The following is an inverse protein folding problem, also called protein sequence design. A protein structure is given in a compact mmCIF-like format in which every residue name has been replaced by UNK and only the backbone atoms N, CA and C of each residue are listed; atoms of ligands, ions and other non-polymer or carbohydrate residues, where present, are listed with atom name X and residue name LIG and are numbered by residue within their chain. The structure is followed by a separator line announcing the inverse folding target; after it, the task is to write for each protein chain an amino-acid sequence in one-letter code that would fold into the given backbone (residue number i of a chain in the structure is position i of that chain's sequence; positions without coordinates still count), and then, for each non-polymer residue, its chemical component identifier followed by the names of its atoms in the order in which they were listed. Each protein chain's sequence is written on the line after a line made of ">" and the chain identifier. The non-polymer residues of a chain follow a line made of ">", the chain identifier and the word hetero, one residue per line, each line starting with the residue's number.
data_IF_566383726233
#
_entry.id   IF_566383726233
#
_cell.length_a   1.000
_cell.length_b   1.000
_cell.length_c   1.000
_cell.angle_alpha   90.00
_cell.angle_beta   90.00
_cell.angle_gamma   90.00
#
_symmetry.space_group_name_H-M   'P 1'
#
loop_
_entity.id
_entity.type
_entity.pdbx_description
1 polymer ?
#
# COMPACT_ATOMS: atom_id res chain seq x y z
N UNK A 1 20.78 64.71 -3.69
CA UNK A 1 21.65 64.18 -2.97
C UNK A 1 21.70 63.69 -1.09
N UNK A 2 20.65 64.35 -0.58
CA UNK A 2 20.32 63.97 0.99
C UNK A 2 19.78 62.16 1.23
N UNK A 3 19.84 61.36 0.31
CA UNK A 3 19.23 59.91 0.49
C UNK A 3 20.10 59.43 0.43
N UNK A 4 21.53 59.58 0.06
CA UNK A 4 22.94 59.03 -0.18
C UNK A 4 23.37 59.37 1.41
N UNK A 5 23.27 60.55 1.59
CA UNK A 5 23.81 61.29 2.96
C UNK A 5 23.08 60.18 3.84
N UNK A 6 21.86 60.21 4.05
CA UNK A 6 21.22 59.33 4.92
C UNK A 6 21.40 58.18 4.91
N UNK A 7 21.81 57.37 3.88
CA UNK A 7 22.03 55.81 4.04
C UNK A 7 23.56 55.70 4.34
N UNK A 8 24.41 56.93 4.48
CA UNK A 8 25.78 56.66 5.04
C UNK A 8 25.98 57.22 6.26
N UNK A 9 25.11 57.84 6.61
CA UNK A 9 25.06 58.01 8.40
C UNK A 9 24.44 56.66 8.91
N UNK A 10 24.02 56.48 8.46
CA UNK A 10 23.17 55.03 8.43
C UNK A 10 23.73 54.02 8.79
N UNK A 11 24.49 53.31 8.01
CA UNK A 11 25.84 52.71 7.48
C UNK A 11 26.97 53.15 8.29
N UNK A 12 27.11 54.31 9.04
CA UNK A 12 28.56 54.61 9.73
C UNK A 12 28.10 53.88 11.12
N UNK A 13 26.67 54.77 11.54
CA UNK A 13 25.94 54.60 12.55
C UNK A 13 25.94 52.73 13.32
N UNK A 14 25.14 52.23 12.06
CA UNK A 14 25.80 50.93 12.24
C UNK A 14 26.88 50.10 12.52
N UNK A 15 28.20 50.81 12.08
CA UNK A 15 29.16 50.05 11.99
C UNK A 15 30.28 50.71 13.70
N UNK A 16 29.79 51.58 14.33
CA UNK A 16 29.77 52.10 15.92
C UNK A 16 29.44 51.21 16.51
N UNK A 17 28.13 50.74 16.46
CA UNK A 17 27.57 49.81 17.64
C UNK A 17 27.67 48.12 16.87
N UNK A 18 28.49 47.77 16.41
CA UNK A 18 28.44 46.44 15.69
C UNK A 18 28.10 45.36 16.14
N UNK A 19 28.31 45.21 17.43
CA UNK A 19 27.66 44.18 18.35
C UNK A 19 26.13 43.87 18.70
N UNK A 20 25.74 45.01 18.56
CA UNK A 20 24.25 45.46 18.82
C UNK A 20 23.62 44.99 17.67
N UNK A 21 24.17 45.66 16.53
CA UNK A 21 23.69 45.27 15.21
C UNK A 21 23.92 43.92 14.96
N UNK A 22 24.84 43.30 15.17
CA UNK A 22 24.93 41.73 14.78
C UNK A 22 23.53 41.08 15.95
N UNK A 23 23.50 41.41 16.81
CA UNK A 23 22.43 40.47 17.82
C UNK A 23 21.10 41.01 17.26
N UNK A 24 21.13 41.98 16.74
CA UNK A 24 19.81 42.11 16.87
C UNK A 24 19.19 41.56 15.51
N UNK A 25 19.88 41.83 14.09
CA UNK A 25 20.12 40.92 12.78
C UNK A 25 20.34 38.93 12.85
N UNK A 26 20.89 38.83 14.08
CA UNK A 26 20.75 37.19 14.38
C UNK A 26 19.59 36.76 14.82
N UNK A 27 18.85 37.67 15.66
CA UNK A 27 17.38 37.21 16.31
C UNK A 27 16.43 37.28 14.97
N UNK A 28 16.24 38.14 13.91
CA UNK A 28 15.37 38.16 13.02
C UNK A 28 16.05 36.81 12.56
N UNK A 29 16.80 36.50 11.97
CA UNK A 29 17.54 35.65 11.04
C UNK A 29 16.73 34.31 11.52
N UNK A 30 17.10 34.16 12.97
CA UNK A 30 16.69 33.12 13.74
C UNK A 30 15.35 32.81 14.34
N UNK A 31 14.82 34.13 14.44
CA UNK A 31 13.23 34.05 14.01
C UNK A 31 12.14 33.80 13.34
N UNK A 32 12.44 34.24 11.96
CA UNK A 32 11.84 34.26 10.68
C UNK A 32 12.33 32.65 10.18
N UNK A 33 13.75 32.54 10.20
CA UNK A 33 14.16 31.10 9.89
C UNK A 33 13.65 30.10 10.52
N UNK A 34 13.20 29.95 11.68
CA UNK A 34 12.61 28.87 12.55
C UNK A 34 11.12 29.02 12.22
N UNK A 35 9.99 29.60 11.82
CA UNK A 35 8.66 29.96 11.36
C UNK A 35 8.97 29.37 10.13
N UNK A 36 9.91 29.57 8.99
CA UNK A 36 9.76 29.26 7.40
C UNK A 36 10.50 27.02 7.96
N UNK A 37 11.05 27.34 8.85
CA UNK A 37 11.33 25.72 8.77
C UNK A 37 9.95 25.03 10.14
N UNK A 38 9.41 25.63 10.63
CA UNK A 38 8.38 25.14 10.75
C UNK A 38 7.20 24.73 10.03
N UNK A 39 7.28 25.58 8.92
CA UNK A 39 6.31 25.48 7.90
C UNK A 39 6.83 24.39 6.85
N UNK A 40 7.59 24.46 6.63
CA UNK A 40 8.09 23.43 5.78
C UNK A 40 7.96 22.25 6.40
N UNK A 41 8.18 21.52 7.52
CA UNK A 41 8.57 20.63 8.05
C UNK A 41 6.71 19.85 8.01
N UNK A 42 5.76 21.25 8.44
CA UNK A 42 4.36 20.99 9.01
C UNK A 42 3.72 20.03 7.18
N UNK A 43 4.07 21.04 6.33
CA UNK A 43 3.77 20.79 5.11
C UNK A 43 4.40 19.67 4.41
N UNK A 44 5.25 19.08 4.85
CA UNK A 44 6.20 18.21 4.66
C UNK A 44 5.54 16.67 4.91
N UNK A 45 5.17 16.97 6.50
CA UNK A 45 4.67 16.13 7.09
C UNK A 45 3.12 15.20 7.03
N UNK A 46 2.42 16.61 6.27
CA UNK A 46 0.66 16.36 6.26
C UNK A 46 0.38 15.98 4.57
N UNK A 47 1.81 16.15 3.75
CA UNK A 47 1.16 15.08 2.47
C UNK A 47 1.87 14.03 2.88
N UNK A 48 2.97 13.72 3.63
CA UNK A 48 3.67 12.25 3.60
C UNK A 48 2.43 11.29 4.47
N UNK A 49 1.74 12.16 5.38
CA UNK A 49 0.53 11.43 6.11
C UNK A 49 -0.67 11.57 5.68
N UNK A 50 -1.03 12.22 4.43
CA UNK A 50 -2.27 12.03 3.62
C UNK A 50 -1.91 11.05 2.50
N UNK A 51 -0.52 10.79 1.94
CA UNK A 51 0.41 9.76 1.44
C UNK A 51 -0.07 8.66 1.45
N UNK A 52 0.35 8.49 2.59
CA UNK A 52 -0.15 7.19 4.09
C UNK A 52 -1.62 6.53 4.00
N UNK A 53 -2.21 7.58 4.10
CA UNK A 53 -3.53 6.92 4.23
C UNK A 53 -4.08 7.01 2.61
N UNK A 54 -3.65 7.75 1.54
CA UNK A 54 -4.11 7.06 0.36
C UNK A 54 -3.85 5.62 -0.04
N UNK A 55 -2.33 5.67 0.57
CA UNK A 55 -1.95 3.89 0.22
C UNK A 55 -2.76 2.68 0.55
N UNK A 56 -3.08 3.21 2.15
CA UNK A 56 -4.03 2.18 2.79
C UNK A 56 -5.21 2.07 2.51
N UNK A 57 -5.56 2.74 1.57
CA UNK A 57 -7.23 2.75 1.04
C UNK A 57 -7.59 3.17 1.91
N UNK A 58 -7.61 4.67 2.49
CA UNK A 58 -8.58 5.20 3.36
C UNK A 58 -10.12 5.66 2.89
N UNK A 59 -10.21 5.61 1.62
CA UNK A 59 -11.30 5.45 0.75
C UNK A 59 -11.96 4.07 0.23
N UNK A 60 -11.58 2.82 0.70
CA UNK A 60 -12.18 1.75 0.75
C UNK A 60 -13.32 1.38 1.91
N UNK A 61 -14.24 0.48 1.54
CA UNK A 61 -14.44 0.23 2.60
C UNK A 61 -14.49 -1.18 2.63
N UNK A 62 -13.56 -2.12 3.61
CA UNK A 62 -13.50 -3.49 3.61
C UNK A 62 -14.81 -4.28 4.35
N UNK A 63 -15.22 -5.03 4.05
CA UNK A 63 -16.31 -5.70 4.06
C UNK A 63 -16.06 -7.56 4.11
N UNK A 64 -16.47 -8.09 5.05
CA UNK A 64 -15.78 -9.04 5.15
C UNK A 64 -16.91 -9.95 6.15
N UNK A 65 -16.79 -11.62 5.73
CA UNK A 65 -17.59 -12.16 6.89
C UNK A 65 -17.09 -12.26 8.51
N UNK A 66 -17.79 -11.53 9.42
CA UNK A 66 -16.83 -11.83 10.99
C UNK A 66 -18.07 -13.11 11.39
N UNK A 67 -17.11 -13.74 11.74
CA UNK A 67 -17.60 -15.58 12.97
C UNK A 67 -17.80 -14.53 14.36
N UNK A 68 -19.02 -14.67 14.08
CA UNK A 68 -19.84 -14.57 15.76
C UNK A 68 -18.93 -15.56 16.90
N UNK A 69 -18.17 -14.94 17.02
CA UNK A 69 -17.37 -15.72 18.59
C UNK A 69 -18.36 -15.31 19.17
N UNK A 70 -19.34 -16.50 20.22
CA UNK A 70 -19.92 -15.88 21.18
C UNK A 70 -19.77 -15.98 22.48
N UNK A 71 -18.59 -14.47 22.93
CA UNK A 71 -17.86 -14.55 24.38
C UNK A 71 -16.66 -13.40 23.91
N UNK A 72 -17.61 -12.24 23.83
CA UNK A 72 -16.47 -11.83 24.32
C UNK A 72 -16.97 -11.18 25.54
N UNK A 73 -15.83 -11.76 26.69
CA UNK A 73 -15.80 -11.61 27.87
C UNK A 73 -14.35 -10.12 27.84
N UNK A 74 -15.48 -9.02 27.99
CA UNK A 74 -14.76 -7.62 28.40
C UNK A 74 -14.61 -8.21 30.03
N UNK A 75 -12.89 -8.39 30.22
CA UNK A 75 -13.07 -7.93 31.81
C UNK A 75 -12.66 -6.80 31.44
N UNK A 76 -13.03 -6.25 33.28
CA UNK A 76 -13.18 -5.58 34.23
C UNK A 76 -12.24 -4.08 33.94
N UNK A 77 -11.20 -4.34 33.11
CA UNK A 77 -9.62 -3.20 32.76
C UNK A 77 -9.78 -3.16 31.75
N UNK A 78 -10.80 -3.37 30.53
CA UNK A 78 -10.59 -2.89 28.87
C UNK A 78 -10.12 -3.96 28.05
N UNK A 79 -8.79 -4.65 28.94
CA UNK A 79 -7.69 -5.80 28.15
C UNK A 79 -8.73 -6.53 27.08
N UNK A 80 -8.84 -6.74 26.28
CA UNK A 80 -9.41 -8.30 24.99
C UNK A 80 -8.19 -9.18 25.44
N UNK A 81 -8.61 -9.64 25.93
CA UNK A 81 -7.88 -10.97 26.24
C UNK A 81 -8.52 -12.11 24.76
N UNK A 82 -8.14 -12.20 23.62
CA UNK A 82 -8.42 -12.74 22.50
C UNK A 82 -8.42 -14.56 23.43
N UNK A 83 -9.25 -15.13 23.57
CA UNK A 83 -9.17 -16.51 23.59
C UNK A 83 -9.28 -16.98 22.16
N UNK A 84 -8.31 -17.72 21.76
CA UNK A 84 -8.17 -18.74 20.65
C UNK A 84 -8.97 -20.01 21.02
N UNK A 85 -10.37 -19.62 20.75
CA UNK A 85 -11.72 -20.22 20.35
C UNK A 85 -11.73 -20.90 19.42
N UNK A 86 -11.86 -22.14 18.89
CA UNK A 86 -11.83 -22.71 17.46
C UNK A 86 -12.72 -22.40 17.05
N UNK A 87 -12.09 -21.28 16.27
CA UNK A 87 -12.77 -20.80 14.44
C UNK A 87 -14.14 -21.76 14.44
N UNK A 88 -15.18 -21.22 14.98
CA UNK A 88 -16.50 -22.56 13.69
C UNK A 88 -15.74 -22.52 12.49
N UNK A 89 -15.74 -23.70 11.67
CA UNK A 89 -15.89 -23.77 10.07
C UNK A 89 -17.02 -23.18 9.72
N UNK A 90 -16.63 -21.74 8.60
CA UNK A 90 -17.41 -20.75 8.05
C UNK A 90 -18.43 -22.00 7.32
N UNK A 91 -19.55 -22.02 7.41
CA UNK A 91 -21.00 -23.07 6.18
C UNK A 91 -20.73 -22.33 5.22
N UNK A 92 -21.04 -23.09 4.07
CA UNK A 92 -21.07 -22.86 2.91
C UNK A 92 -22.14 -21.57 2.55
N UNK A 93 -23.57 -21.13 3.33
CA UNK A 93 -24.02 -20.31 3.48
C UNK A 93 -24.00 -18.81 3.93
N UNK A 94 -22.75 -18.90 4.48
CA UNK A 94 -22.15 -17.84 5.40
C UNK A 94 -21.32 -16.75 4.67
N UNK A 95 -20.77 -17.39 3.10
CA UNK A 95 -19.56 -16.85 2.13
C UNK A 95 -20.73 -15.60 1.43
N UNK A 96 -19.91 -14.77 1.23
CA UNK A 96 -20.45 -13.79 0.00
C UNK A 96 -20.43 -14.07 -1.36
N UNK A 97 -21.56 -14.33 -2.33
CA UNK A 97 -21.53 -15.08 -3.41
C UNK A 97 -21.73 -13.87 -4.36
N UNK A 98 -21.27 -14.60 -5.97
CA UNK A 98 -20.99 -13.84 -6.89
C UNK A 98 -22.70 -12.92 -6.90
N UNK A 99 -23.88 -13.18 -6.59
CA UNK A 99 -25.16 -12.69 -6.89
C UNK A 99 -25.08 -11.79 -6.00
N UNK A 100 -24.76 -11.80 -4.40
CA UNK A 100 -24.66 -10.54 -3.69
C UNK A 100 -23.80 -9.57 -3.71
N UNK A 101 -22.75 -9.93 -4.47
CA UNK A 101 -21.40 -8.56 -5.51
C UNK A 101 -22.58 -8.17 -6.20
N UNK A 102 -23.27 -8.80 -7.18
CA UNK A 102 -24.12 -8.26 -8.59
C UNK A 102 -24.73 -7.14 -8.18
N UNK A 103 -25.89 -8.21 -7.18
CA UNK A 103 -26.80 -7.30 -6.51
C UNK A 103 -26.29 -5.80 -5.82
N UNK A 104 -25.10 -5.63 -4.97
CA UNK A 104 -24.85 -4.41 -4.45
C UNK A 104 -24.08 -3.36 -5.36
N UNK A 105 -23.44 -4.03 -6.32
CA UNK A 105 -22.98 -3.09 -7.61
C UNK A 105 -24.35 -2.73 -8.51
N UNK A 106 -25.47 -3.20 -8.56
CA UNK A 106 -26.58 -2.65 -9.36
C UNK A 106 -27.39 -1.70 -8.37
N UNK A 107 -27.44 -2.28 -6.95
CA UNK A 107 -28.06 -1.13 -6.67
C UNK A 107 -27.40 -0.05 -5.61
N UNK A 108 -25.95 0.27 -5.60
CA UNK A 108 -25.21 1.47 -5.41
C UNK A 108 -24.34 1.82 -6.75
N UNK A 109 -24.37 1.72 -7.88
CA UNK A 109 -23.99 1.41 -9.03
C UNK A 109 -23.34 2.96 -9.37
N UNK A 110 -24.36 4.32 -8.79
CA UNK A 110 -23.36 5.49 -8.58
C UNK A 110 -22.99 5.83 -7.31
N UNK A 111 -22.72 5.44 -6.81
CA UNK A 111 -21.51 5.13 -5.47
C UNK A 111 -20.45 4.37 -5.09
N UNK A 112 -20.57 2.94 -6.34
CA UNK A 112 -19.33 2.30 -5.40
C UNK A 112 -18.65 2.09 -7.24
N UNK A 113 -17.51 3.02 -7.06
CA UNK A 113 -16.97 3.08 -8.56
C UNK A 113 -16.22 1.13 -8.74
N UNK A 114 -16.02 0.70 -7.79
CA UNK A 114 -15.09 -0.85 -7.82
C UNK A 114 -15.16 -1.52 -6.85
N UNK A 115 -15.38 -2.91 -7.23
CA UNK A 115 -15.56 -4.03 -6.15
C UNK A 115 -14.59 -4.96 -6.14
N UNK A 116 -13.81 -4.67 -5.40
CA UNK A 116 -12.32 -5.09 -5.44
C UNK A 116 -12.67 -6.74 -4.37
N UNK A 117 -12.02 -7.78 -5.10
CA UNK A 117 -12.05 -9.12 -4.49
C UNK A 117 -11.17 -9.61 -3.85
N UNK A 118 -10.35 -9.88 -2.77
CA UNK A 118 -8.73 -10.59 -2.48
C UNK A 118 -9.70 -11.97 -1.46
N UNK A 119 -8.97 -13.14 -2.02
CA UNK A 119 -8.88 -13.89 -1.02
C UNK A 119 -7.35 -15.05 -1.12
N UNK A 120 -7.08 -14.88 0.51
CA UNK A 120 -6.06 -15.84 0.46
C UNK A 120 -5.87 -17.45 0.17
N UNK A 121 -5.51 -17.82 -0.85
CA UNK A 121 -5.49 -18.69 -1.28
C UNK A 121 -4.39 -19.77 -0.60
N UNK A 122 -3.49 -19.07 0.61
CA UNK A 122 -2.72 -20.02 1.15
C UNK A 122 -0.88 -19.82 0.67
N UNK A 123 0.01 -20.32 1.28
CA UNK A 123 1.39 -20.22 1.57
C UNK A 123 1.93 -21.19 0.86
N UNK A 124 2.80 -21.47 -0.05
CA UNK A 124 3.46 -22.50 -0.57
C UNK A 124 4.90 -22.08 -1.66
N UNK A 125 5.34 -22.62 -2.08
CA UNK A 125 6.82 -22.62 -3.05
C UNK A 125 6.27 -22.54 -4.64
N UNK A 126 7.12 -21.31 -5.29
CA UNK A 126 7.00 -21.23 -6.54
C UNK A 126 8.53 -22.20 -6.76
N UNK A 127 8.36 -23.00 -7.51
CA UNK A 127 9.67 -24.03 -8.47
C UNK A 127 9.70 -23.25 -10.11
N UNK A 128 11.01 -23.20 -9.99
CA UNK A 128 11.52 -23.18 -11.65
C UNK A 128 13.21 -23.87 -11.31
N UNK A 129 12.68 -24.99 -12.71
CA UNK A 129 14.00 -25.84 -12.66
C UNK A 129 14.61 -26.60 -11.67
N UNK A 130 15.83 -25.35 -10.95
CA UNK A 130 16.40 -26.10 -9.86
C UNK A 130 16.29 -24.85 -8.39
N UNK A 131 15.72 -23.80 -9.14
CA UNK A 131 15.56 -22.49 -8.35
C UNK A 131 13.77 -22.20 -7.81
N UNK A 132 14.31 -22.00 -5.93
CA UNK A 132 12.77 -21.50 -5.48
C UNK A 132 12.77 -20.58 -4.73
N UNK A 133 11.01 -19.96 -4.35
CA UNK A 133 10.82 -19.22 -3.77
C UNK A 133 9.87 -19.45 -3.27
N UNK A 134 9.51 -18.41 -1.89
CA UNK A 134 8.78 -18.78 -0.58
C UNK A 134 7.51 -17.62 -0.79
N UNK A 135 5.97 -18.07 -1.31
CA UNK A 135 5.32 -17.08 -1.92
C UNK A 135 4.15 -17.29 -0.70
N UNK A 136 3.05 -16.14 -0.35
CA UNK A 136 1.82 -16.11 -0.55
C UNK A 136 0.73 -16.06 -1.82
N UNK A 137 0.05 -16.95 -1.97
CA UNK A 137 -1.10 -16.72 -2.86
C UNK A 137 -2.50 -16.03 -2.80
N UNK A 138 -2.70 -14.61 -3.67
CA UNK A 138 -4.02 -14.17 -3.21
C UNK A 138 -4.85 -14.29 -4.51
N UNK A 139 -5.76 -15.27 -4.72
CA UNK A 139 -6.98 -14.85 -5.54
C UNK A 139 -7.24 -13.31 -6.15
N UNK A 140 -7.86 -13.05 -6.72
CA UNK A 140 -7.80 -11.46 -6.94
C UNK A 140 -9.08 -11.04 -8.19
N UNK A 141 -9.94 -10.66 -7.85
CA UNK A 141 -10.47 -9.95 -9.28
C UNK A 141 -9.67 -8.98 -10.09
N UNK A 142 -10.57 -8.60 -11.63
CA UNK A 142 -9.86 -7.62 -12.51
C UNK A 142 -9.96 -6.14 -11.74
N UNK A 143 -11.36 -5.88 -10.57
CA UNK A 143 -11.58 -4.35 -10.14
C UNK A 143 -10.08 -4.28 -8.93
N UNK A 144 -9.66 -5.40 -8.48
CA UNK A 144 -8.80 -5.31 -7.49
C UNK A 144 -7.72 -4.11 -7.22
N UNK A 145 -7.18 -4.25 -9.04
CA UNK A 145 -6.51 -3.41 -9.25
C UNK A 145 -6.78 -1.50 -9.68
N UNK A 146 -8.02 -1.48 -8.79
CA UNK A 146 -8.32 0.02 -9.10
C UNK A 146 -8.45 0.40 -7.41
N UNK A 147 -8.33 -0.47 -6.41
CA UNK A 147 -8.70 -0.10 -5.25
C UNK A 147 -6.85 -0.02 -4.36
N UNK A 148 -6.09 -0.82 -5.63
CA UNK A 148 -4.99 -1.22 -4.96
C UNK A 148 -3.57 -0.51 -5.87
N UNK A 149 -2.99 -0.14 -5.33
CA UNK A 149 -1.80 0.60 -5.50
C UNK A 149 -0.68 0.24 -6.37
N UNK A 150 -1.29 -0.82 -7.28
CA UNK A 150 0.31 -1.72 -7.00
C UNK A 150 0.79 -1.19 -8.71
N UNK A 151 2.10 -1.32 -8.46
CA UNK A 151 2.76 -0.46 -9.27
C UNK A 151 3.31 -1.63 -10.63
N UNK A 152 2.73 -1.66 -11.60
CA UNK A 152 3.77 -2.66 -12.80
C UNK A 152 4.85 -2.35 -13.06
N UNK A 153 5.26 -3.21 -13.28
CA UNK A 153 7.56 -3.13 -13.40
C UNK A 153 7.05 -3.64 -15.06
N UNK A 154 6.65 -4.68 -15.55
CA UNK A 154 6.29 -5.35 -16.71
C UNK A 154 5.23 -6.31 -16.92
N UNK A 155 5.04 -6.55 -18.00
CA UNK A 155 3.74 -6.88 -18.70
C UNK A 155 2.10 -6.50 -18.69
N UNK A 156 1.61 -7.30 -18.13
CA UNK A 156 0.32 -6.93 -17.78
C UNK A 156 -0.31 -7.42 -16.49
N UNK A 157 -1.81 -6.25 -16.15
CA UNK A 157 -2.54 -7.16 -15.14
C UNK A 157 -3.45 -8.06 -15.61
N UNK A 158 -4.28 -9.00 -14.19
CA UNK A 158 -5.10 -10.45 -14.96
C UNK A 158 -5.97 -8.69 -15.22
N UNK A 159 -6.93 -9.70 -16.63
CA UNK A 159 -8.18 -9.53 -17.01
C UNK A 159 -9.66 -10.29 -16.72
N UNK A 160 -10.53 -9.99 -16.68
CA UNK A 160 -11.63 -10.25 -16.83
C UNK A 160 -11.64 -11.91 -17.88
N UNK A 161 -10.95 -11.59 -19.35
CA UNK A 161 -11.22 -12.30 -20.10
C UNK A 161 -10.50 -14.14 -19.42
N UNK A 162 -9.00 -13.71 -18.51
CA UNK A 162 -8.65 -14.44 -18.27
C UNK A 162 -9.31 -15.19 -17.07
N UNK A 163 -10.11 -14.72 -15.93
CA UNK A 163 -11.01 -15.32 -15.19
C UNK A 163 -12.33 -16.04 -15.92
N UNK A 164 -12.70 -15.63 -17.05
CA UNK A 164 -13.68 -15.99 -17.65
C UNK A 164 -13.22 -16.93 -18.27
N UNK A 165 -12.47 -17.00 -18.65
CA UNK A 165 -11.78 -17.76 -19.78
C UNK A 165 -10.73 -19.13 -18.50
N UNK A 166 -11.08 -18.78 -17.64
CA UNK A 166 -10.17 -19.89 -16.41
C UNK A 166 -8.90 -20.29 -16.58
N UNK A 167 -7.83 -19.13 -17.00
CA UNK A 167 -6.42 -18.91 -17.60
C UNK A 167 -5.74 -19.38 -16.33
N UNK A 168 -4.87 -20.18 -16.49
CA UNK A 168 -3.80 -20.52 -15.45
C UNK A 168 -2.97 -19.14 -15.46
N UNK A 169 -3.11 -17.82 -14.86
CA UNK A 169 -2.43 -16.81 -15.13
C UNK A 169 -1.65 -16.13 -13.60
N UNK A 170 -0.71 -15.57 -13.59
CA UNK A 170 -0.42 -15.11 -12.44
C UNK A 170 0.37 -14.05 -12.45
N UNK A 171 0.31 -12.83 -11.42
CA UNK A 171 2.03 -12.07 -11.37
C UNK A 171 2.08 -11.66 -10.13
N UNK A 172 3.76 -11.91 -10.26
CA UNK A 172 4.17 -11.90 -9.35
C UNK A 172 5.34 -10.84 -9.12
N UNK A 173 5.92 -10.52 -7.63
CA UNK A 173 6.47 -9.60 -6.95
C UNK A 173 8.06 -9.76 -7.93
N UNK A 174 8.42 -8.57 -7.70
CA UNK A 174 10.06 -8.57 -8.41
C UNK A 174 10.70 -8.98 -7.28
N UNK A 175 10.67 -9.53 -6.13
CA UNK A 175 11.53 -10.46 -5.54
C UNK A 175 11.52 -12.01 -5.81
N UNK A 176 10.43 -12.14 -6.58
CA UNK A 176 9.71 -13.73 -6.95
C UNK A 176 11.25 -13.94 -8.29
N UNK A 177 11.11 -12.91 -9.04
CA UNK A 177 11.48 -12.90 -10.04
C UNK A 177 13.22 -12.52 -9.77
N UNK A 178 13.73 -12.34 -8.75
CA UNK A 178 15.08 -11.91 -8.34
C UNK A 178 15.23 -13.78 -7.91
N UNK A 179 14.84 -14.16 -7.01
CA UNK A 179 14.95 -15.81 -6.97
C UNK A 179 14.91 -16.79 -8.14
N UNK A 180 13.72 -16.71 -9.09
CA UNK A 180 13.93 -17.54 -9.94
C UNK A 180 14.12 -17.40 -11.30
N UNK A 181 14.41 -15.86 -11.61
CA UNK A 181 14.84 -15.44 -13.05
C UNK A 181 16.14 -14.26 -12.86
N UNK A 182 16.97 -14.66 -11.66
CA UNK A 182 17.72 -13.17 -11.97
C UNK A 182 17.68 -12.18 -11.98
N UNK A 183 16.37 -11.47 -11.68
CA UNK A 183 16.00 -9.99 -11.70
C UNK A 183 15.49 -9.82 -13.14
N UNK A 184 15.44 -10.44 -13.87
CA UNK A 184 14.89 -10.27 -15.22
C UNK A 184 13.36 -10.19 -15.49
N UNK A 185 12.65 -9.11 -15.16
CA UNK A 185 11.16 -8.95 -15.21
C UNK A 185 11.06 -9.21 -16.50
N UNK A 186 11.71 -8.89 -17.48
CA UNK A 186 11.23 -9.19 -18.98
C UNK A 186 11.41 -10.85 -19.24
N UNK A 187 12.41 -11.47 -19.20
CA UNK A 187 12.65 -12.70 -19.17
C UNK A 187 11.18 -13.70 -18.46
N UNK A 188 10.83 -12.77 -17.47
CA UNK A 188 9.92 -14.07 -16.33
C UNK A 188 8.53 -14.22 -17.01
N UNK A 189 8.23 -12.96 -18.00
CA UNK A 189 7.02 -12.71 -18.80
C UNK A 189 6.71 -13.64 -20.03
N UNK A 190 5.88 -14.38 -19.95
CA UNK A 190 5.07 -15.70 -20.58
C UNK A 190 5.62 -16.95 -20.23
N UNK A 191 6.56 -16.79 -19.06
CA UNK A 191 7.34 -18.11 -18.71
C UNK A 191 6.13 -18.85 -17.43
N UNK A 192 6.33 -20.38 -17.36
CA UNK A 192 5.57 -21.13 -16.64
C UNK A 192 6.47 -21.24 -15.24
N UNK A 193 5.65 -21.08 -13.98
CA UNK A 193 6.09 -21.51 -13.02
C UNK A 193 5.42 -22.89 -12.07
N UNK A 194 5.63 -24.04 -11.56
CA UNK A 194 4.97 -24.90 -10.73
C UNK A 194 4.50 -23.99 -9.44
N UNK A 195 3.29 -23.70 -9.03
CA UNK A 195 3.11 -23.35 -7.51
C UNK A 195 2.77 -24.70 -6.78
N UNK A 196 3.60 -25.07 -5.72
CA UNK A 196 3.39 -26.03 -4.67
C UNK A 196 2.56 -25.35 -3.58
N UNK A 197 1.18 -26.30 -2.87
CA UNK A 197 0.28 -25.45 -2.33
C UNK A 197 -0.16 -27.03 -1.37
N UNK A 198 0.57 -27.08 -0.22
CA UNK A 198 0.09 -28.50 0.72
C UNK A 198 0.08 -29.55 -0.07
N UNK A 199 1.20 -29.96 -1.12
CA UNK A 199 1.53 -31.37 -1.83
C UNK A 199 0.95 -31.05 -3.29
N UNK A 200 0.32 -29.88 -3.69
CA UNK A 200 -0.49 -30.11 -5.07
C UNK A 200 0.44 -29.37 -5.91
N UNK A 201 0.86 -29.85 -7.16
CA UNK A 201 1.68 -28.81 -7.97
C UNK A 201 0.83 -28.34 -9.15
N UNK A 202 0.62 -27.31 -9.31
CA UNK A 202 -0.21 -26.55 -10.30
C UNK A 202 0.77 -25.57 -11.05
N UNK A 203 0.72 -25.99 -12.85
CA UNK A 203 1.43 -24.88 -13.79
C UNK A 203 0.75 -23.41 -13.85
N UNK A 204 1.25 -22.37 -13.49
CA UNK A 204 0.82 -21.01 -13.80
C UNK A 204 1.96 -20.36 -14.96
N UNK A 205 0.91 -19.45 -15.58
CA UNK A 205 1.95 -17.99 -16.63
C UNK A 205 2.31 -17.10 -16.11
N UNK A 206 3.20 -16.29 -16.13
CA UNK A 206 3.36 -15.45 -15.86
C UNK A 206 3.00 -14.20 -16.62
N UNK A 207 1.84 -13.37 -16.11
CA UNK A 207 1.69 -12.31 -17.01
C UNK A 207 1.63 -10.87 -16.94
N UNK A 208 2.33 -10.55 -15.64
CA UNK A 208 2.78 -9.54 -15.55
C UNK A 208 3.71 -9.40 -14.05
N UNK A 209 4.62 -8.62 -13.89
CA UNK A 209 5.61 -8.38 -12.44
C UNK A 209 5.02 -6.60 -12.14
N UNK A 210 5.04 -6.85 -10.62
CA UNK A 210 5.16 -5.87 -10.13
C UNK A 210 5.92 -5.86 -8.28
N UNK A 211 6.23 -4.56 -8.41
CA UNK A 211 6.93 -3.67 -7.30
C UNK A 211 6.42 -4.59 -5.91
N UNK A 212 7.16 -5.68 -5.07
CA UNK A 212 7.25 -5.73 -3.70
C UNK A 212 7.36 -3.98 -2.81
N UNK A 213 6.47 -4.01 -2.46
CA UNK A 213 6.27 -3.05 -1.12
C UNK A 213 5.68 -3.78 0.40
N UNK A 214 6.81 -3.77 0.71
CA UNK A 214 6.82 -3.95 2.13
C UNK A 214 5.62 -3.64 3.10
N UNK A 215 4.49 -3.55 3.72
CA UNK A 215 3.53 -2.85 4.52
C UNK A 215 2.41 -2.76 3.46
N UNK A 216 2.32 -3.93 2.18
CA UNK A 216 0.75 -3.86 1.82
C UNK A 216 0.76 -5.48 1.36
N UNK A 217 0.60 -5.63 3.06
CA UNK A 217 -0.12 -7.06 3.22
C UNK A 217 -1.86 -6.88 3.35
N UNK A 218 -2.53 -6.55 2.17
CA UNK A 218 -3.53 -6.68 1.78
C UNK A 218 -4.47 -7.88 2.85
N UNK A 219 -4.50 -7.63 4.24
CA UNK A 219 -5.47 -8.80 5.48
C UNK A 219 -7.37 -8.65 4.76
#
# INVERSE_FOLDING_TARGET
>A
MLIIENIRMAVGSLRAGKMRALLTMLGIIIGIGSVIAIMTVSSSLTTSIADSFQKMGANNITVGVKQSSEQEQVSANGMRFGTSGKSADLEEDDRITDEMIEGLQKQYSNQIDAIALSESVGSGTAERESESANITITGINEQYFASSKITLLAGRKIKKKDLTGKKKVIMVTDKVVENLFDGDNSAALAQSISLNLDGSYEKYYIVGVYKYESGSDVG
#
